data_IF_096013995296
#
_entry.id   IF_096013995296
#
_cell.length_a   1.000
_cell.length_b   1.000
_cell.length_c   1.000
_cell.angle_alpha   90.00
_cell.angle_beta   90.00
_cell.angle_gamma   90.00
#
_symmetry.space_group_name_H-M   'P 1'
#
loop_
_entity.id
_entity.type
_entity.pdbx_description
1 polymer ?
#
# COMPACT_ATOMS: atom_id res chain seq x y z
N UNK A 1 3.92 3.52 13.29
CA UNK A 1 3.60 4.68 12.05
C UNK A 1 4.44 4.26 11.52
N UNK A 2 4.17 3.70 9.90
CA UNK A 2 4.58 3.05 8.94
C UNK A 2 4.70 4.18 7.78
N UNK A 3 3.75 4.56 7.54
CA UNK A 3 3.87 5.59 5.97
C UNK A 3 3.29 7.21 6.82
N UNK A 4 3.05 8.47 6.03
CA UNK A 4 2.46 9.17 6.22
C UNK A 4 2.25 9.90 4.95
N UNK A 5 1.08 10.52 4.62
CA UNK A 5 1.03 10.48 3.20
C UNK A 5 -0.13 11.96 3.72
N UNK A 6 -0.15 13.52 3.38
CA UNK A 6 -1.09 14.23 3.28
C UNK A 6 -1.28 14.62 1.46
N UNK A 7 -2.71 14.46 1.45
CA UNK A 7 -2.72 14.96 -0.11
C UNK A 7 -4.09 16.28 0.03
N UNK A 8 -3.15 17.60 0.12
CA UNK A 8 -3.59 18.87 0.69
C UNK A 8 -4.69 19.74 -0.24
N UNK A 9 -5.74 20.22 -0.13
CA UNK A 9 -6.62 21.05 -1.15
C UNK A 9 -6.29 22.39 -0.41
N UNK A 10 -6.93 23.38 -1.24
CA UNK A 10 -7.39 24.99 -0.42
C UNK A 10 -8.25 24.33 0.92
N UNK A 11 -9.13 23.39 1.07
CA UNK A 11 -9.97 23.58 2.04
C UNK A 11 -9.85 22.60 3.15
N UNK A 12 -9.57 21.66 2.64
CA UNK A 12 -9.18 20.32 3.89
C UNK A 12 -7.92 19.54 3.19
N UNK A 13 -7.42 18.70 4.42
CA UNK A 13 -6.23 17.81 3.95
C UNK A 13 -6.48 16.19 4.31
N UNK A 14 -6.15 15.18 3.30
CA UNK A 14 -6.88 13.75 3.72
C UNK A 14 -4.86 13.05 4.10
N UNK A 15 -5.34 13.05 5.57
CA UNK A 15 -3.96 12.09 5.95
C UNK A 15 -4.10 11.11 6.23
N UNK A 16 -2.89 10.11 5.08
CA UNK A 16 -3.18 8.50 5.00
C UNK A 16 -1.99 8.44 5.59
N UNK A 17 -2.44 7.57 7.11
CA UNK A 17 -1.23 6.77 7.26
C UNK A 17 -1.73 5.00 7.56
N UNK A 18 -0.44 4.82 8.12
CA UNK A 18 -0.08 3.08 7.96
C UNK A 18 0.34 3.13 9.23
N UNK A 19 -0.91 2.59 10.05
CA UNK A 19 -0.43 1.97 11.07
C UNK A 19 -0.30 0.36 11.61
N UNK A 20 0.23 0.09 13.21
CA UNK A 20 0.36 -1.24 13.28
C UNK A 20 -0.61 -1.89 13.85
N UNK A 21 -2.02 -0.53 14.29
CA UNK A 21 -3.61 -0.96 15.00
C UNK A 21 -4.14 -0.50 14.39
N UNK A 22 -4.62 -0.62 13.28
CA UNK A 22 -5.67 0.31 12.07
C UNK A 22 -7.06 0.79 13.11
N UNK A 23 -7.67 -0.85 13.88
CA UNK A 23 -9.34 -0.63 14.82
C UNK A 23 -8.89 0.43 15.69
N UNK A 24 -7.80 0.34 16.58
CA UNK A 24 -7.58 1.31 17.44
C UNK A 24 -7.20 2.65 16.80
N UNK A 25 -6.65 3.16 16.01
CA UNK A 25 -6.56 4.00 15.14
C UNK A 25 -7.55 4.66 15.08
N UNK A 26 -8.86 3.85 14.25
CA UNK A 26 -9.81 4.50 14.27
C UNK A 26 -10.77 4.98 14.88
N UNK A 27 -10.78 3.98 16.34
CA UNK A 27 -11.36 4.26 17.48
C UNK A 27 -10.80 5.50 18.16
N UNK A 28 -9.34 5.64 18.71
CA UNK A 28 -9.31 7.42 18.43
C UNK A 28 -9.38 8.15 18.32
N UNK A 29 -9.31 7.76 16.57
CA UNK A 29 -9.63 9.37 15.80
C UNK A 29 -11.39 9.88 15.69
N UNK A 30 -11.86 8.59 15.94
CA UNK A 30 -13.45 8.82 16.01
C UNK A 30 -13.73 9.45 17.06
N UNK A 31 -13.35 9.01 18.47
CA UNK A 31 -13.23 9.76 19.58
C UNK A 31 -12.75 11.11 19.95
N UNK A 32 -12.05 11.24 19.06
CA UNK A 32 -11.77 12.56 19.04
C UNK A 32 -11.86 13.58 18.18
N UNK A 33 -13.33 13.21 17.25
CA UNK A 33 -13.93 13.63 16.68
C UNK A 33 -13.99 13.89 15.01
N UNK A 34 -12.61 13.19 14.76
CA UNK A 34 -12.20 13.18 13.36
C UNK A 34 -12.86 12.20 12.29
N UNK A 35 -13.21 12.86 11.26
CA UNK A 35 -13.67 11.75 10.16
C UNK A 35 -12.63 11.15 9.65
N UNK A 36 -12.67 9.31 9.87
CA UNK A 36 -11.59 8.82 9.57
C UNK A 36 -12.38 7.59 8.50
N UNK A 37 -11.76 7.14 8.08
CA UNK A 37 -12.64 5.61 6.97
C UNK A 37 -10.74 4.82 7.06
N UNK A 38 -11.06 3.36 6.61
CA UNK A 38 -10.14 2.48 6.41
C UNK A 38 -9.83 2.28 5.05
N UNK A 39 -9.13 1.99 4.33
CA UNK A 39 -8.13 1.22 2.90
C UNK A 39 -7.82 0.57 2.71
N UNK A 40 -8.46 -0.61 2.18
CA UNK A 40 -7.43 -1.96 1.65
C UNK A 40 -6.41 -1.52 0.66
N UNK A 41 -5.15 -2.22 0.85
CA UNK A 41 -4.00 -2.15 -0.15
C UNK A 41 -2.93 -3.32 -0.22
N UNK A 42 -3.02 -3.21 -1.19
CA UNK A 42 -1.81 -4.30 -1.95
C UNK A 42 -0.36 -4.07 -1.06
N UNK A 43 0.47 -4.81 -0.38
CA UNK A 43 1.87 -5.00 0.00
C UNK A 43 2.27 -5.96 -0.73
N UNK A 44 3.32 -5.03 -1.72
CA UNK A 44 4.56 -5.58 -2.97
C UNK A 44 5.59 -5.68 -3.15
N UNK A 45 6.50 -6.35 -2.62
CA UNK A 45 7.97 -6.08 -2.71
C UNK A 45 8.59 -5.88 -4.25
N UNK A 46 9.31 -5.20 -4.18
CA UNK A 46 10.05 -4.84 -5.49
C UNK A 46 10.91 -4.97 -5.47
N UNK A 47 12.11 -5.26 -6.44
CA UNK A 47 13.62 -4.62 -6.32
C UNK A 47 13.92 -3.41 -6.58
N UNK A 48 14.51 -2.84 -5.68
CA UNK A 48 14.99 -1.94 -4.81
C UNK A 48 16.57 -1.52 -5.94
N UNK A 49 16.35 -1.29 -7.15
CA UNK A 49 17.09 -1.09 -8.41
C UNK A 49 16.11 -0.14 -9.53
N UNK A 50 17.26 0.41 -10.67
CA UNK A 50 16.08 1.09 -11.61
C UNK A 50 15.48 0.05 -12.55
N UNK A 51 14.16 0.73 -12.02
CA UNK A 51 13.16 -0.29 -13.38
C UNK A 51 12.39 -1.58 -12.44
N UNK A 52 12.50 -1.57 -11.27
CA UNK A 52 12.19 -2.70 -10.50
C UNK A 52 10.48 -2.64 -10.29
N UNK A 53 10.62 -1.39 -10.33
CA UNK A 53 8.98 -1.26 -10.05
C UNK A 53 8.24 -2.14 -11.49
N UNK A 54 8.97 -1.34 -12.57
CA UNK A 54 8.29 -1.55 -13.87
C UNK A 54 7.75 -2.94 -13.99
N UNK A 55 8.46 -4.24 -13.73
CA UNK A 55 7.34 -5.49 -13.69
C UNK A 55 6.41 -5.38 -12.81
N UNK A 56 6.08 -4.79 -12.34
CA UNK A 56 4.57 -4.98 -11.08
C UNK A 56 3.65 -3.99 -12.07
N UNK A 57 4.15 -2.79 -12.72
CA UNK A 57 3.34 -1.53 -13.20
C UNK A 57 3.02 -2.66 -14.83
N UNK A 58 3.76 -3.71 -15.25
CA UNK A 58 3.66 -3.89 -16.71
C UNK A 58 2.45 -4.83 -16.34
N UNK A 59 2.53 -5.91 -15.20
CA UNK A 59 1.82 -6.54 -15.17
C UNK A 59 0.38 -6.20 -14.76
N UNK A 60 0.23 -5.55 -14.12
CA UNK A 60 -1.26 -4.65 -13.62
C UNK A 60 -1.99 -4.04 -14.96
N UNK A 61 -0.68 -2.99 -15.54
CA UNK A 61 -1.20 -2.72 -17.33
C UNK A 61 -2.16 -3.77 -18.20
N UNK A 62 -1.19 -4.85 -18.70
CA UNK A 62 -1.48 -6.16 -19.08
C UNK A 62 -2.79 -6.47 -19.13
N UNK A 63 -3.38 -7.00 -17.75
CA UNK A 63 -4.38 -7.22 -16.87
C UNK A 63 -5.52 -5.67 -17.11
N UNK A 64 -5.48 -4.80 -17.09
CA UNK A 64 -5.90 -3.60 -17.33
C UNK A 64 -6.80 -3.17 -15.61
N UNK A 65 -5.51 -3.30 -14.61
CA UNK A 65 -6.01 -3.29 -13.61
C UNK A 65 -5.29 -1.36 -13.05
N UNK A 66 -6.69 -1.01 -12.61
CA UNK A 66 -6.23 0.84 -12.38
C UNK A 66 -5.37 0.53 -11.13
N UNK A 67 -4.01 1.60 -11.15
CA UNK A 67 -3.85 2.15 -9.94
C UNK A 67 -4.23 3.41 -9.68
N UNK A 68 -4.74 3.41 -8.75
CA UNK A 68 -5.01 4.62 -8.15
C UNK A 68 -4.24 5.57 -7.46
N UNK A 69 -3.24 4.78 -6.46
CA UNK A 69 -2.12 5.85 -5.78
C UNK A 69 -1.11 4.27 -5.43
N UNK A 70 0.09 4.95 -4.95
CA UNK A 70 0.88 4.21 -4.39
C UNK A 70 1.90 4.56 -2.89
N UNK A 71 2.38 3.87 -2.39
CA UNK A 71 3.20 4.26 -1.48
C UNK A 71 4.48 3.68 -1.29
N UNK A 72 5.69 4.06 -1.55
CA UNK A 72 6.76 3.80 -1.29
C UNK A 72 7.12 3.75 -0.09
N UNK A 73 7.47 2.34 0.62
CA UNK A 73 7.91 2.45 1.93
C UNK A 73 9.37 1.23 1.82
N UNK A 74 10.65 2.10 2.10
CA UNK A 74 11.72 1.31 2.08
C UNK A 74 12.20 1.13 3.99
N UNK A 75 11.69 -0.48 3.67
CA UNK A 75 12.69 -1.64 4.52
C UNK A 75 13.88 -2.78 3.87
N UNK A 76 14.85 -2.48 4.46
CA UNK A 76 15.91 -3.50 4.51
C UNK A 76 15.71 -4.50 5.20
N UNK A 77 16.03 -5.97 5.06
CA UNK A 77 17.12 -6.23 4.33
C UNK A 77 17.13 -6.58 2.74
N UNK A 78 18.05 -6.98 1.91
CA UNK A 78 18.52 -7.54 0.52
C UNK A 78 17.94 -6.74 -0.39
N UNK A 79 18.32 -5.65 -0.69
CA UNK A 79 17.73 -5.52 -2.58
C UNK A 79 16.32 -5.24 -2.84
N UNK A 80 15.50 -5.33 -2.09
CA UNK A 80 14.14 -5.37 -1.79
C UNK A 80 13.31 -4.13 -1.35
N UNK A 81 12.61 -3.35 -2.41
CA UNK A 81 11.75 -2.19 -1.27
C UNK A 81 10.49 -2.76 -1.28
N UNK A 82 9.42 -1.97 -0.28
CA UNK A 82 7.80 -2.32 -0.26
C UNK A 82 7.20 -1.55 -0.94
N UNK A 83 6.29 -1.50 -1.66
CA UNK A 83 5.46 -0.88 -2.14
C UNK A 83 3.89 -0.78 -1.97
N UNK A 84 3.18 0.03 -1.18
CA UNK A 84 1.96 -0.49 -0.94
C UNK A 84 0.60 0.15 -1.93
N UNK A 85 0.06 -0.56 -2.72
CA UNK A 85 -0.59 -0.20 -4.36
C UNK A 85 -2.11 -0.09 -3.63
N UNK A 86 -2.73 1.16 -3.75
CA UNK A 86 -4.36 1.02 -3.93
C UNK A 86 -4.65 0.58 -5.13
N UNK A 87 -5.13 -0.47 -5.55
CA UNK A 87 -5.88 -0.55 -6.93
C UNK A 87 -7.73 -0.36 -6.98
N UNK A 88 -7.90 -0.81 -8.17
CA UNK A 88 -9.27 -0.85 -8.40
C UNK A 88 -9.81 -2.13 -7.85
N UNK A 89 -9.02 -3.33 -8.39
CA UNK A 89 -9.28 -4.63 -8.21
C UNK A 89 -8.34 -5.63 -7.62
N UNK A 90 -8.41 -5.37 -5.85
CA UNK A 90 -7.54 -5.72 -5.11
C UNK A 90 -7.93 -7.87 -5.04
N UNK A 91 -8.42 -7.79 -5.47
CA UNK A 91 -8.39 -9.68 -5.30
C UNK A 91 -7.82 -10.00 -6.85
N UNK A 92 -8.32 -9.75 -7.59
CA UNK A 92 -7.45 -9.65 -9.08
C UNK A 92 -6.49 -9.76 -9.02
N UNK A 93 -5.99 -8.68 -8.55
CA UNK A 93 -4.54 -7.69 -8.77
C UNK A 93 -3.69 -8.65 -7.58
N UNK A 94 -4.22 -9.31 -6.42
CA UNK A 94 -3.54 -10.11 -5.73
C UNK A 94 -2.94 -11.53 -6.32
N UNK A 95 -4.19 -12.14 -7.17
CA UNK A 95 -3.71 -13.30 -7.50
C UNK A 95 -3.11 -13.56 -9.17
N UNK A 96 -3.16 -12.44 -9.88
CA UNK A 96 -2.58 -11.96 -11.14
C UNK A 96 -0.89 -11.94 -10.68
N UNK A 97 -0.24 -11.27 -9.40
CA UNK A 97 0.71 -10.74 -9.03
C UNK A 97 1.78 -11.86 -8.50
N UNK A 98 0.98 -13.03 -7.80
CA UNK A 98 1.16 -13.84 -6.93
C UNK A 98 1.75 -14.71 -8.08
N UNK A 99 0.45 -15.70 -9.20
CA UNK A 99 1.11 -16.37 -10.36
C UNK A 99 2.19 -15.76 -11.30
N UNK A 100 2.67 -14.13 -10.93
CA UNK A 100 3.69 -13.74 -12.08
C UNK A 100 4.97 -14.05 -11.23
N UNK A 101 4.86 -14.62 -9.51
CA UNK A 101 6.16 -14.85 -8.71
C UNK A 101 6.44 -13.57 -8.14
N UNK A 102 5.48 -12.82 -8.15
CA UNK A 102 5.71 -11.71 -7.36
C UNK A 102 5.25 -11.73 -5.64
N UNK A 103 5.82 -11.53 -4.88
CA UNK A 103 5.88 -11.11 -3.69
C UNK A 103 5.03 -10.39 -2.87
N UNK A 104 3.92 -11.09 -2.52
CA UNK A 104 2.75 -10.02 -1.75
C UNK A 104 2.59 -10.52 -0.74
N UNK A 105 3.03 -9.37 0.03
CA UNK A 105 3.18 -9.53 1.93
C UNK A 105 1.67 -9.98 2.49
N UNK A 106 1.34 -10.15 3.07
CA UNK A 106 0.17 -10.38 4.34
C UNK A 106 0.22 -9.46 5.51
N UNK A 107 -0.71 -8.99 5.91
CA UNK A 107 -1.15 -8.24 7.23
C UNK A 107 0.07 -8.48 8.41
N UNK A 108 0.01 -9.60 8.46
CA UNK A 108 1.00 -10.18 9.96
C UNK A 108 2.60 -10.02 9.91
N UNK A 109 3.03 -10.24 8.22
CA UNK A 109 4.18 -10.06 8.03
C UNK A 109 4.42 -8.41 8.09
N UNK A 110 3.76 -7.65 7.11
CA UNK A 110 3.58 -6.06 7.52
C UNK A 110 3.72 -5.56 8.96
N UNK A 111 3.01 -6.16 10.05
CA UNK A 111 3.24 -5.86 11.38
C UNK A 111 4.34 -6.49 11.96
N UNK A 112 4.80 -7.72 11.90
CA UNK A 112 5.81 -8.16 12.16
C UNK A 112 7.12 -7.82 11.64
N UNK A 113 6.97 -6.71 9.99
CA UNK A 113 8.07 -5.68 10.11
C UNK A 113 8.48 -4.83 10.96
#
# INVERSE_FOLDING_TARGET
MWAISIADTTNFGILRIIVDDPEKAVEVLKDAGYPVNTTEVLAVEVSDRPGGLHQVLNILSNEDISIEYLYSFVRRPEEMALILFKVDRLNDATDILKRAGINVITNDQVYDL
#
